data_IF_593468240246
#
_entry.id   IF_593468240246
#
_cell.length_a   1.000
_cell.length_b   1.000
_cell.length_c   1.000
_cell.angle_alpha   90.00
_cell.angle_beta   90.00
_cell.angle_gamma   90.00
#
_symmetry.space_group_name_H-M   'P 1'
#
loop_
_entity.id
_entity.type
_entity.pdbx_description
1 polymer ?
#
# COMPACT_ATOMS: atom_id res chain seq x y z
N UNK A 1 88.37 -20.49 20.01
CA UNK A 1 88.45 -19.03 19.01
C UNK A 1 87.40 -19.28 17.95
N UNK A 2 86.81 -17.80 17.82
CA UNK A 2 85.84 -17.21 17.10
C UNK A 2 84.56 -17.49 17.07
N UNK A 3 83.88 -16.18 17.70
CA UNK A 3 82.41 -15.84 17.29
C UNK A 3 81.74 -15.60 15.97
N UNK A 4 80.50 -15.49 16.27
CA UNK A 4 79.60 -14.70 15.88
C UNK A 4 78.04 -15.18 15.39
N UNK A 5 77.33 -15.16 16.53
CA UNK A 5 75.84 -13.77 16.14
C UNK A 5 75.39 -14.27 14.85
N UNK A 6 73.95 -14.14 14.77
CA UNK A 6 72.82 -13.28 15.49
C UNK A 6 71.68 -14.10 15.03
N UNK A 7 70.53 -13.41 16.26
CA UNK A 7 69.07 -13.26 15.75
C UNK A 7 68.35 -14.57 15.23
N UNK A 8 67.10 -15.05 16.83
CA UNK A 8 66.32 -14.15 17.21
C UNK A 8 65.28 -14.40 16.01
N UNK A 9 64.21 -14.91 16.52
CA UNK A 9 62.23 -14.85 15.82
C UNK A 9 61.84 -15.75 14.84
N UNK A 10 61.40 -16.99 15.83
CA UNK A 10 60.09 -17.36 15.17
C UNK A 10 59.61 -19.11 15.89
N UNK A 11 59.26 -17.67 17.50
CA UNK A 11 58.47 -18.82 17.88
C UNK A 11 57.43 -18.11 19.19
N UNK A 12 56.95 -16.65 18.65
CA UNK A 12 55.80 -16.63 19.70
C UNK A 12 54.88 -15.60 18.57
N UNK A 13 53.84 -16.56 18.04
CA UNK A 13 52.70 -15.88 17.78
C UNK A 13 51.77 -16.83 17.48
N UNK A 14 51.37 -17.15 18.77
CA UNK A 14 50.40 -18.82 19.14
C UNK A 14 49.63 -18.49 20.28
N UNK A 15 49.59 -16.94 21.37
CA UNK A 15 49.27 -16.50 22.34
C UNK A 15 48.69 -15.66 22.71
N UNK A 16 48.88 -14.54 21.88
CA UNK A 16 48.05 -13.38 21.96
C UNK A 16 46.93 -12.91 20.93
N UNK A 17 45.41 -14.14 20.86
CA UNK A 17 44.78 -13.45 20.41
C UNK A 17 43.47 -13.66 20.84
N UNK A 18 43.59 -13.85 22.03
CA UNK A 18 42.13 -13.88 22.99
C UNK A 18 41.84 -12.82 23.65
N UNK A 19 41.82 -11.38 23.46
CA UNK A 19 41.40 -10.34 23.89
C UNK A 19 41.66 -9.10 22.98
N UNK A 20 40.73 -9.59 21.97
CA UNK A 20 39.81 -8.70 21.05
C UNK A 20 38.54 -8.43 21.63
N UNK A 21 38.93 -7.22 22.14
CA UNK A 21 37.49 -6.53 22.91
C UNK A 21 36.42 -6.76 21.95
N UNK A 22 35.56 -7.39 22.52
CA UNK A 22 33.96 -7.24 22.81
C UNK A 22 33.95 -5.35 23.34
N UNK A 23 34.17 -4.45 22.57
CA UNK A 23 33.34 -3.29 22.52
C UNK A 23 31.75 -3.63 22.15
N UNK A 24 31.23 -4.05 22.96
CA UNK A 24 30.01 -3.76 22.79
C UNK A 24 29.68 -2.29 22.54
N UNK A 25 29.39 -1.55 21.50
CA UNK A 25 29.11 -0.40 21.51
C UNK A 25 28.18 -0.31 22.17
N UNK A 26 27.80 0.34 22.77
CA UNK A 26 26.27 0.77 23.60
C UNK A 26 25.37 1.32 22.53
N UNK A 27 24.51 0.10 22.15
CA UNK A 27 23.29 1.00 21.69
C UNK A 27 22.86 1.51 22.71
N UNK A 28 23.70 3.52 22.57
CA UNK A 28 22.51 4.27 23.01
C UNK A 28 21.25 4.27 22.16
N UNK A 29 20.13 3.44 22.70
CA UNK A 29 19.65 3.44 22.44
C UNK A 29 18.69 4.80 23.25
N UNK A 30 18.81 5.98 22.01
CA UNK A 30 18.08 7.27 22.25
C UNK A 30 16.88 7.08 22.98
N UNK A 31 16.72 6.89 24.36
CA UNK A 31 15.65 6.11 25.29
C UNK A 31 14.67 7.70 24.90
N UNK A 32 13.90 7.38 23.19
CA UNK A 32 13.00 8.57 23.30
C UNK A 32 11.77 8.59 24.11
N UNK A 33 11.83 9.48 25.01
CA UNK A 33 10.52 9.69 25.46
C UNK A 33 9.51 9.77 25.29
N UNK A 34 8.64 8.97 25.67
CA UNK A 34 7.60 8.80 25.37
C UNK A 34 6.03 9.15 26.43
N UNK A 35 5.04 9.51 25.99
CA UNK A 35 3.81 9.87 26.71
C UNK A 35 2.50 9.44 26.60
N UNK A 36 1.63 9.36 27.78
CA UNK A 36 0.11 8.93 27.45
C UNK A 36 -0.52 9.95 27.06
N UNK A 37 -1.15 9.41 25.86
CA UNK A 37 -2.31 9.88 24.72
C UNK A 37 -3.38 9.38 24.62
N UNK A 38 -4.71 9.93 24.67
CA UNK A 38 -5.99 9.35 24.53
C UNK A 38 -6.22 9.17 23.25
N UNK A 39 -6.61 7.79 22.92
CA UNK A 39 -6.93 7.65 21.25
C UNK A 39 -8.33 6.43 20.93
N UNK A 40 -8.81 7.17 20.75
CA UNK A 40 -10.27 6.69 20.65
C UNK A 40 -10.87 5.72 21.83
N UNK A 41 -10.42 6.66 23.11
CA UNK A 41 -11.23 6.35 24.35
C UNK A 41 -9.84 5.41 24.94
N UNK A 42 -9.20 5.17 24.48
CA UNK A 42 -8.11 4.07 25.19
C UNK A 42 -6.56 4.67 25.04
N UNK A 43 -6.43 4.50 26.53
CA UNK A 43 -5.02 5.15 26.71
C UNK A 43 -3.45 4.35 26.54
N UNK A 44 -2.93 5.16 25.57
CA UNK A 44 -1.83 4.60 23.92
C UNK A 44 -0.10 5.48 25.07
N UNK A 45 1.15 4.77 24.94
CA UNK A 45 1.88 5.09 25.16
C UNK A 45 2.16 5.70 23.55
N UNK A 46 2.65 6.94 23.36
CA UNK A 46 3.35 7.31 22.22
C UNK A 46 4.48 8.54 22.26
N UNK A 47 5.43 8.50 21.25
CA UNK A 47 6.73 9.07 21.35
C UNK A 47 6.33 10.41 21.96
N UNK A 48 7.28 11.29 22.45
CA UNK A 48 6.90 12.73 22.99
C UNK A 48 6.94 13.20 21.45
N UNK A 49 7.44 13.55 20.58
CA UNK A 49 8.11 14.35 19.24
C UNK A 49 6.82 13.15 18.51
N UNK A 50 6.05 12.82 18.53
CA UNK A 50 4.81 11.67 17.37
C UNK A 50 3.79 13.09 16.67
N UNK A 51 3.98 13.21 16.04
CA UNK A 51 2.71 14.92 15.45
C UNK A 51 1.56 13.96 15.52
N UNK A 52 0.64 14.21 17.00
CA UNK A 52 -0.54 13.41 17.16
C UNK A 52 -1.90 13.74 16.45
N UNK A 53 -1.43 15.18 15.52
CA UNK A 53 -2.38 15.30 14.38
C UNK A 53 -2.87 14.20 13.22
N UNK A 54 -1.59 13.49 13.17
CA UNK A 54 -1.99 11.77 12.35
C UNK A 54 -3.10 10.97 12.81
N UNK A 55 -3.11 10.67 14.02
CA UNK A 55 -4.28 9.97 14.50
C UNK A 55 -5.60 10.33 14.12
N UNK A 56 -5.93 11.45 13.54
CA UNK A 56 -7.38 12.28 12.83
C UNK A 56 -7.53 12.68 11.94
N UNK A 57 -6.48 12.76 10.78
CA UNK A 57 -6.80 13.48 9.69
C UNK A 57 -7.27 13.28 8.33
N UNK A 58 -8.48 14.15 8.22
CA UNK A 58 -8.76 14.18 6.70
C UNK A 58 -7.35 13.10 5.43
N UNK A 59 -7.98 12.98 4.52
CA UNK A 59 -7.16 12.64 3.54
C UNK A 59 -6.14 14.37 2.57
N UNK A 60 -7.25 15.38 2.65
CA UNK A 60 -6.61 16.98 2.35
C UNK A 60 -6.11 17.04 3.79
N UNK A 61 -6.01 16.88 4.92
CA UNK A 61 -5.31 17.21 5.89
C UNK A 61 -3.48 16.24 5.84
N UNK A 62 -3.66 15.18 5.39
CA UNK A 62 -2.79 14.09 5.05
C UNK A 62 -1.89 14.81 3.93
N UNK A 63 -2.76 15.37 3.07
CA UNK A 63 -1.65 15.91 1.83
C UNK A 63 -1.36 17.12 2.21
N UNK A 64 -1.61 17.80 3.10
CA UNK A 64 -1.00 19.44 3.45
C UNK A 64 0.31 18.93 4.10
N UNK A 65 0.21 18.06 4.87
CA UNK A 65 1.11 17.47 6.04
C UNK A 65 2.14 16.99 5.26
N UNK A 66 1.87 15.67 4.25
CA UNK A 66 3.18 15.48 3.11
C UNK A 66 3.61 16.55 2.61
N UNK A 67 2.91 17.89 1.86
CA UNK A 67 3.51 18.77 1.06
C UNK A 67 4.12 19.56 2.23
N UNK A 68 4.09 20.20 3.44
CA UNK A 68 4.76 20.51 4.74
C UNK A 68 5.71 19.87 4.85
N UNK A 69 5.80 18.61 5.14
CA UNK A 69 6.95 17.56 5.35
C UNK A 69 8.18 17.58 4.37
N UNK A 70 7.50 17.10 2.91
CA UNK A 70 8.55 16.97 2.03
C UNK A 70 8.86 18.49 1.63
N UNK A 71 9.08 19.95 2.10
CA UNK A 71 9.51 20.98 1.79
C UNK A 71 8.85 21.11 0.03
N UNK A 72 7.83 21.02 -0.26
CA UNK A 72 7.39 20.93 -1.62
C UNK A 72 6.55 22.06 -1.55
N UNK A 73 7.20 23.72 -1.90
CA UNK A 73 6.05 24.68 -2.55
C UNK A 73 5.07 24.27 -3.29
N UNK A 74 3.86 24.83 -2.81
CA UNK A 74 2.70 24.26 -3.75
C UNK A 74 2.42 25.09 -5.15
N UNK A 75 3.66 24.68 -6.06
CA UNK A 75 3.95 24.88 -7.36
C UNK A 75 4.81 24.59 -8.42
N UNK A 76 4.12 23.76 -9.30
CA UNK A 76 4.48 22.82 -9.87
C UNK A 76 5.83 21.61 -10.33
N UNK A 77 5.22 20.38 -9.79
CA UNK A 77 6.39 19.74 -9.79
C UNK A 77 6.78 19.95 -11.64
N UNK A 78 7.75 20.34 -11.70
CA UNK A 78 8.80 20.57 -12.91
C UNK A 78 9.14 19.43 -13.28
N UNK A 79 9.35 18.70 -14.36
CA UNK A 79 9.67 17.09 -14.68
C UNK A 79 11.04 16.69 -14.41
N UNK A 80 11.94 17.56 -13.37
CA UNK A 80 12.77 17.35 -12.69
C UNK A 80 12.99 16.69 -11.58
N UNK A 81 11.99 16.59 -10.58
CA UNK A 81 11.60 16.04 -9.41
C UNK A 81 11.32 15.01 -9.47
N UNK A 82 12.41 13.83 -8.96
CA UNK A 82 11.78 12.49 -8.75
C UNK A 82 10.87 12.12 -7.58
N UNK A 83 9.73 11.30 -8.74
CA UNK A 83 9.05 10.74 -7.57
C UNK A 83 8.83 9.60 -7.45
N UNK A 84 8.47 8.73 -6.35
CA UNK A 84 8.72 7.56 -5.95
C UNK A 84 7.63 6.78 -6.55
N UNK A 85 8.18 5.58 -7.74
CA UNK A 85 7.74 4.45 -8.34
C UNK A 85 6.69 3.75 -7.14
N UNK A 86 6.22 3.15 -8.06
CA UNK A 86 5.46 2.23 -7.15
C UNK A 86 5.70 0.51 -6.86
N UNK A 87 7.07 0.16 -6.84
CA UNK A 87 7.94 -0.64 -6.71
C UNK A 87 9.04 0.11 -5.88
N UNK A 88 9.31 1.29 -5.66
CA UNK A 88 10.12 1.49 -4.43
C UNK A 88 9.32 1.91 -3.23
N UNK A 89 7.89 2.21 -3.52
CA UNK A 89 7.16 2.69 -2.38
C UNK A 89 7.08 1.42 -1.67
N UNK A 90 6.90 0.27 -2.48
CA UNK A 90 6.40 -1.27 -1.88
C UNK A 90 7.54 -1.52 -1.15
N UNK A 91 8.65 -1.54 -1.49
CA UNK A 91 10.27 -1.85 -0.40
C UNK A 91 10.28 -0.78 0.22
N UNK A 92 9.54 0.16 0.66
CA UNK A 92 9.53 1.23 1.99
C UNK A 92 8.50 0.56 2.90
N UNK A 93 7.45 0.40 1.86
CA UNK A 93 6.38 0.09 3.22
C UNK A 93 6.57 -1.26 3.84
N UNK A 94 7.38 -2.32 2.94
CA UNK A 94 7.65 -3.59 3.48
C UNK A 94 8.39 -3.52 4.59
N UNK A 95 9.64 -2.34 4.48
CA UNK A 95 10.52 -2.24 5.50
C UNK A 95 10.38 -1.71 6.99
N UNK A 96 8.90 -0.99 6.74
CA UNK A 96 8.61 -0.01 7.95
C UNK A 96 7.27 -1.02 8.65
N UNK A 97 6.50 -2.08 7.40
CA UNK A 97 5.39 -2.69 8.05
C UNK A 97 5.97 -3.58 9.07
N UNK A 98 7.40 -4.44 8.89
CA UNK A 98 7.93 -5.39 10.09
C UNK A 98 8.38 -4.76 11.25
N UNK A 99 8.56 -3.84 11.82
CA UNK A 99 8.43 -3.10 12.98
C UNK A 99 7.33 -2.68 13.58
N UNK A 100 6.32 -3.19 13.00
CA UNK A 100 5.41 -2.97 13.41
C UNK A 100 4.49 -4.45 14.18
N UNK A 101 3.41 -4.14 15.50
CA UNK A 101 3.03 -5.89 15.51
C UNK A 101 2.16 -6.01 14.51
N UNK A 102 1.78 -7.21 14.15
CA UNK A 102 0.70 -8.02 12.80
C UNK A 102 -0.25 -8.40 14.10
N UNK A 103 -1.19 -7.17 13.67
CA UNK A 103 -2.93 -7.86 14.39
C UNK A 103 -3.77 -8.01 13.25
N UNK A 104 -4.54 -9.24 12.93
CA UNK A 104 -5.38 -9.48 12.29
C UNK A 104 -6.38 -10.55 12.66
N UNK A 105 -7.80 -10.87 12.05
CA UNK A 105 -8.34 -11.78 12.60
C UNK A 105 -8.57 -13.38 12.59
N UNK A 106 -7.44 -13.46 11.53
CA UNK A 106 -7.39 -14.90 11.03
C UNK A 106 -6.15 -15.53 11.14
N UNK A 107 -5.24 -14.95 11.74
CA UNK A 107 -4.01 -15.09 12.33
C UNK A 107 -3.96 -14.76 13.72
N UNK A 108 -3.56 -15.71 14.73
CA UNK A 108 -3.42 -15.42 16.34
C UNK A 108 -2.16 -14.33 16.21
N UNK A 109 -1.62 -13.53 17.50
CA UNK A 109 -1.20 -12.17 17.66
C UNK A 109 0.22 -13.28 18.04
N UNK A 110 1.26 -12.93 17.66
CA UNK A 110 2.58 -13.40 18.68
C UNK A 110 3.06 -12.72 19.76
N UNK A 111 3.89 -13.73 20.53
CA UNK A 111 3.71 -13.22 22.26
C UNK A 111 4.81 -11.99 21.71
N UNK A 112 5.69 -11.82 20.72
CA UNK A 112 6.43 -10.74 20.71
C UNK A 112 5.43 -9.22 20.25
N UNK A 113 4.82 -10.03 19.60
CA UNK A 113 3.66 -8.54 18.85
C UNK A 113 2.41 -8.24 20.94
N UNK A 114 1.94 -9.19 20.91
CA UNK A 114 1.12 -9.33 22.47
C UNK A 114 1.99 -8.08 23.31
N UNK A 115 3.59 -8.79 23.56
CA UNK A 115 4.10 -8.31 24.30
C UNK A 115 4.74 -6.45 24.30
N UNK A 116 4.04 -6.11 22.89
CA UNK A 116 4.58 -4.81 22.41
C UNK A 116 2.91 -3.96 22.32
N UNK A 117 2.30 -4.59 22.25
CA UNK A 117 0.74 -4.55 22.82
C UNK A 117 0.44 -3.94 23.97
N UNK A 118 0.91 -4.97 25.34
CA UNK A 118 0.87 -4.71 26.23
C UNK A 118 1.71 -3.42 26.91
N UNK A 119 3.00 -3.09 26.49
CA UNK A 119 3.43 -2.40 27.00
C UNK A 119 2.58 -0.93 25.98
N UNK A 120 2.64 -0.76 24.90
CA UNK A 120 2.39 0.49 24.32
C UNK A 120 0.57 0.70 24.79
N UNK A 121 -0.05 -0.47 25.27
CA UNK A 121 -1.52 -0.12 25.47
C UNK A 121 -1.61 -0.48 26.77
N UNK A 122 -1.57 0.47 28.27
CA UNK A 122 -1.63 0.14 29.73
C UNK A 122 -2.73 -0.09 30.11
N UNK A 123 -3.87 0.05 29.19
CA UNK A 123 -5.11 -1.27 29.83
C UNK A 123 -4.96 -2.21 28.80
N UNK A 124 -4.68 -2.25 28.73
CA UNK A 124 -4.89 -4.34 27.84
C UNK A 124 -3.78 -5.29 28.22
N UNK A 125 -4.07 -6.26 29.14
CA UNK A 125 -3.43 -7.09 29.66
C UNK A 125 -3.29 -8.15 29.54
N UNK A 126 -4.59 -8.76 28.46
CA UNK A 126 -4.64 -9.85 28.41
C UNK A 126 -4.67 -9.93 26.56
N UNK A 127 -4.67 -11.17 25.94
CA UNK A 127 -4.81 -11.78 24.88
C UNK A 127 -6.09 -11.32 24.27
N UNK A 128 -7.29 -12.06 24.77
CA UNK A 128 -8.43 -11.52 24.77
C UNK A 128 -9.65 -10.00 24.09
N UNK A 129 -8.30 -8.96 25.85
CA UNK A 129 -8.83 -7.52 25.00
C UNK A 129 -8.20 -7.44 23.75
N UNK A 130 -6.57 -7.89 23.47
CA UNK A 130 -5.83 -7.12 22.29
C UNK A 130 -6.75 -7.74 21.22
N UNK A 131 -7.48 -9.22 21.30
CA UNK A 131 -8.62 -9.05 19.86
C UNK A 131 -9.68 -8.82 20.26
N UNK A 132 -10.45 -8.24 21.69
CA UNK A 132 -11.59 -7.68 21.08
C UNK A 132 -11.19 -6.41 20.82
N UNK A 133 -10.14 -5.42 20.53
CA UNK A 133 -9.75 -3.95 20.58
C UNK A 133 -8.73 -4.37 19.17
N UNK A 134 -8.50 -5.54 18.19
CA UNK A 134 -7.85 -5.45 17.02
C UNK A 134 -7.82 -4.22 15.96
N UNK A 135 -9.10 -4.07 15.67
CA UNK A 135 -8.84 -2.48 14.78
C UNK A 135 -8.17 -1.52 14.98
N UNK A 136 -8.57 -1.06 16.89
CA UNK A 136 -8.03 -0.01 17.14
C UNK A 136 -6.16 -0.21 17.35
N UNK A 137 -6.19 -1.45 17.76
CA UNK A 137 -4.39 -1.34 18.13
C UNK A 137 -3.91 -1.85 16.31
N UNK A 138 -4.83 -2.00 15.44
CA UNK A 138 -3.96 -1.74 14.03
C UNK A 138 -4.09 -0.50 13.71
N UNK A 139 -5.11 0.67 13.84
CA UNK A 139 -5.16 1.79 13.34
C UNK A 139 -3.98 2.86 13.73
N UNK A 140 -3.79 2.47 15.31
CA UNK A 140 -3.04 2.92 16.37
C UNK A 140 -0.98 2.57 15.92
N UNK A 141 -1.14 1.45 15.18
CA UNK A 141 0.41 0.97 14.72
C UNK A 141 0.73 1.60 13.10
N UNK A 142 -0.66 1.59 12.01
CA UNK A 142 -0.79 1.79 11.66
C UNK A 142 -0.39 3.60 11.04
N UNK A 143 -0.93 4.27 12.04
CA UNK A 143 -0.72 5.61 12.00
C UNK A 143 1.25 5.55 12.40
N UNK A 144 1.40 5.07 13.70
CA UNK A 144 3.07 4.84 14.10
C UNK A 144 3.76 4.68 12.50
N UNK A 145 3.35 3.65 11.48
CA UNK A 145 4.02 3.19 10.86
C UNK A 145 3.77 4.84 9.68
N UNK A 146 3.23 5.00 9.35
CA UNK A 146 2.67 6.11 8.54
C UNK A 146 3.71 7.37 8.70
N UNK A 147 3.86 7.45 9.92
CA UNK A 147 4.89 8.99 10.01
C UNK A 147 6.05 8.16 9.36
N UNK A 148 6.55 7.10 9.83
CA UNK A 148 8.15 6.35 9.31
C UNK A 148 8.21 6.39 7.87
N UNK A 149 6.54 6.05 7.44
CA UNK A 149 7.14 5.55 5.50
C UNK A 149 6.86 7.30 5.12
N UNK A 150 6.32 7.99 5.94
CA UNK A 150 6.60 9.76 4.81
C UNK A 150 7.88 9.88 5.29
N UNK A 151 8.49 9.66 6.57
CA UNK A 151 9.82 10.11 6.80
C UNK A 151 10.63 9.43 5.61
N UNK A 152 10.37 8.05 5.38
CA UNK A 152 11.66 7.27 4.39
C UNK A 152 11.11 7.55 3.01
N UNK A 153 9.79 7.66 2.51
CA UNK A 153 10.19 8.14 1.07
C UNK A 153 10.33 9.66 0.93
N UNK A 154 10.06 10.83 1.65
CA UNK A 154 11.06 12.37 1.73
C UNK A 154 12.09 11.96 1.60
N UNK A 155 12.83 11.76 2.50
CA UNK A 155 14.12 11.26 2.46
C UNK A 155 14.68 10.24 0.93
N UNK A 156 13.92 9.42 0.27
CA UNK A 156 14.07 8.92 -0.99
C UNK A 156 14.10 10.06 -2.01
N UNK A 157 13.10 10.81 -1.83
CA UNK A 157 12.49 11.58 -2.89
C UNK A 157 13.42 12.71 -2.96
N UNK A 158 14.12 13.05 -1.82
CA UNK A 158 15.53 14.03 -2.06
C UNK A 158 16.70 13.69 -2.04
N UNK A 159 16.89 12.52 -1.71
CA UNK A 159 18.15 12.25 -1.26
C UNK A 159 18.71 10.99 -2.87
N UNK A 160 17.51 10.88 -3.76
CA UNK A 160 17.85 10.03 -5.14
C UNK A 160 18.22 10.57 -6.42
N UNK A 161 19.49 10.54 -7.05
CA UNK A 161 19.51 11.65 -8.36
C UNK A 161 19.15 11.00 -9.31
N UNK A 162 18.00 9.69 -9.22
CA UNK A 162 17.26 8.95 -10.47
C UNK A 162 16.91 9.99 -11.76
N UNK A 163 16.74 9.65 -12.41
CA UNK A 163 16.35 9.99 -13.80
C UNK A 163 14.93 10.47 -13.49
N UNK A 164 14.26 11.73 -13.95
CA UNK A 164 12.56 11.91 -13.76
C UNK A 164 11.48 10.82 -14.48
N UNK A 165 10.72 11.24 -13.39
CA UNK A 165 9.79 9.92 -14.23
C UNK A 165 9.24 9.58 -15.48
N UNK A 166 8.73 8.75 -14.94
CA UNK A 166 8.14 7.93 -16.35
C UNK A 166 6.89 7.60 -16.24
N UNK A 167 6.03 8.17 -16.33
CA UNK A 167 4.74 7.96 -16.06
C UNK A 167 4.01 7.14 -16.54
N UNK A 168 3.69 6.37 -16.42
CA UNK A 168 2.93 4.93 -17.19
C UNK A 168 1.26 4.79 -16.97
N UNK A 169 0.70 3.84 -17.47
CA UNK A 169 -0.77 3.81 -17.76
C UNK A 169 -0.74 2.71 -16.49
N UNK A 170 0.03 2.18 -16.22
CA UNK A 170 0.14 0.76 -15.55
C UNK A 170 -0.32 0.79 -14.36
N UNK A 171 -0.62 -0.04 -13.60
CA UNK A 171 -0.47 -0.20 -12.54
C UNK A 171 0.44 -0.27 -11.78
N UNK A 172 1.69 -0.73 -11.95
CA UNK A 172 3.04 -0.44 -11.82
C UNK A 172 3.30 1.24 -11.09
N UNK A 173 2.99 2.20 -11.74
CA UNK A 173 2.97 3.61 -12.20
C UNK A 173 2.32 4.06 -10.94
N UNK A 174 2.27 5.36 -10.12
CA UNK A 174 1.50 5.42 -9.15
C UNK A 174 1.24 7.53 -9.85
N UNK A 175 0.26 7.89 -9.79
CA UNK A 175 0.08 9.48 -10.01
C UNK A 175 -0.11 9.71 -8.39
N UNK A 176 0.65 11.23 -8.33
CA UNK A 176 0.64 11.85 -7.11
C UNK A 176 -0.58 11.38 -6.34
N UNK A 177 -2.17 11.56 -6.50
CA UNK A 177 -3.70 11.37 -5.65
C UNK A 177 -3.02 10.02 -5.37
N UNK A 178 -2.57 9.42 -6.35
CA UNK A 178 -2.70 7.56 -5.54
C UNK A 178 -1.29 7.36 -4.64
N UNK A 179 -0.31 7.73 -4.94
CA UNK A 179 0.96 8.02 -4.01
C UNK A 179 0.25 8.35 -2.56
N UNK A 180 -0.40 9.17 -2.53
CA UNK A 180 -0.45 9.94 -0.91
C UNK A 180 -1.50 9.28 -0.92
N UNK A 181 -2.45 8.54 -1.23
CA UNK A 181 -3.88 7.95 -0.99
C UNK A 181 -2.91 6.42 0.01
N UNK A 182 -2.11 5.72 -0.95
CA UNK A 182 -1.25 4.46 -0.45
C UNK A 182 -0.57 5.16 0.74
N UNK A 183 0.56 6.04 0.88
CA UNK A 183 1.39 6.52 1.91
C UNK A 183 0.08 6.85 3.45
N UNK A 184 -0.65 7.60 3.11
CA UNK A 184 -1.49 7.32 4.10
C UNK A 184 -2.14 6.39 4.58
N UNK A 185 -2.15 5.01 4.45
CA UNK A 185 -2.69 4.21 4.59
C UNK A 185 -1.66 2.81 4.50
N UNK A 186 -0.27 3.03 5.42
CA UNK A 186 0.56 1.61 4.59
C UNK A 186 0.47 0.29 4.55
N UNK A 187 -0.37 -0.33 5.69
CA UNK A 187 -1.02 -1.60 5.74
C UNK A 187 -1.72 -2.01 4.67
N UNK A 188 -2.87 -0.93 4.61
CA UNK A 188 -3.50 -1.09 3.24
C UNK A 188 -3.04 -1.14 1.67
N UNK A 189 -2.31 -0.20 1.97
CA UNK A 189 -1.05 0.10 0.28
C UNK A 189 -0.30 -1.13 0.30
N UNK A 190 0.51 -1.97 1.88
CA UNK A 190 1.47 -2.54 0.81
C UNK A 190 0.25 -3.61 0.26
N UNK A 191 -1.00 -4.56 1.03
CA UNK A 191 -1.81 -5.30 0.20
C UNK A 191 -2.49 -5.24 -1.01
N UNK A 192 -2.53 -3.70 -1.40
CA UNK A 192 -3.31 -2.85 -2.56
C UNK A 192 -2.10 -3.12 -3.56
N UNK A 193 -0.70 -2.82 -3.37
CA UNK A 193 0.92 -2.95 -4.56
C UNK A 193 1.05 -4.41 -4.85
N UNK A 194 0.61 -5.67 -4.14
CA UNK A 194 1.15 -6.66 -4.01
C UNK A 194 0.03 -7.48 -5.05
N UNK A 195 -0.76 -6.64 -5.01
CA UNK A 195 -2.55 -7.33 -6.24
C UNK A 195 -1.98 -6.46 -7.26
N UNK A 196 -1.25 -5.08 -7.27
CA UNK A 196 -1.41 -4.48 -8.44
C UNK A 196 0.06 -5.30 -9.42
N UNK A 197 1.32 -5.51 -8.89
CA UNK A 197 2.40 -6.10 -9.24
C UNK A 197 1.90 -7.70 -9.08
N UNK A 198 1.29 -8.56 -8.74
CA UNK A 198 0.48 -9.67 -9.58
C UNK A 198 -0.25 -9.66 -10.43
N UNK A 199 -0.97 -8.69 -10.54
CA UNK A 199 -2.43 -8.54 -11.97
C UNK A 199 -1.67 -8.43 -12.95
N UNK A 200 -0.54 -7.28 -12.83
CA UNK A 200 0.53 -6.77 -14.05
C UNK A 200 1.21 -8.05 -14.37
N UNK A 201 1.88 -9.00 -13.76
CA UNK A 201 2.16 -10.47 -13.66
C UNK A 201 1.87 -11.12 -14.46
N UNK A 202 0.28 -11.44 -14.11
CA UNK A 202 -0.92 -12.26 -14.99
C UNK A 202 -1.19 -11.89 -16.73
N UNK A 203 -1.14 -10.76 -16.16
CA UNK A 203 -1.87 -9.79 -17.62
C UNK A 203 -0.23 -10.30 -18.32
N UNK A 204 1.07 -10.28 -17.84
CA UNK A 204 2.44 -10.28 -19.30
C UNK A 204 1.80 -12.10 -19.38
N UNK A 205 2.05 -12.63 -18.85
CA UNK A 205 1.69 -14.16 -18.83
C UNK A 205 0.57 -14.77 -19.92
N UNK A 206 -0.74 -14.32 -19.23
CA UNK A 206 -2.06 -14.64 -20.30
C UNK A 206 -2.13 -14.26 -21.98
N UNK A 207 -1.35 -12.34 -22.19
CA UNK A 207 -1.67 -11.64 -23.22
C UNK A 207 -0.28 -11.31 -23.94
N UNK A 208 0.71 -11.52 -23.18
CA UNK A 208 1.94 -10.98 -24.01
C UNK A 208 2.44 -9.74 -24.43
N UNK A 209 1.42 -8.98 -23.93
CA UNK A 209 1.46 -7.33 -23.97
C UNK A 209 0.73 -6.66 -23.52
N UNK A 210 0.85 -5.75 -22.28
CA UNK A 210 0.24 -4.44 -21.83
C UNK A 210 -0.03 -3.64 -23.04
N UNK A 211 -0.32 -3.71 -24.04
CA UNK A 211 -0.97 -2.77 -24.73
C UNK A 211 -2.58 -2.18 -24.62
N UNK A 212 -2.51 -0.95 -24.37
CA UNK A 212 -3.82 0.01 -23.69
C UNK A 212 -4.50 -0.06 -24.63
N UNK A 213 -5.98 -0.15 -24.30
CA UNK A 213 -7.27 -0.48 -24.78
C UNK A 213 -7.59 -2.20 -25.61
N UNK A 214 -6.98 -3.23 -24.84
CA UNK A 214 -7.30 -4.40 -25.26
C UNK A 214 -7.69 -5.09 -24.08
N UNK A 215 -8.38 -6.15 -24.29
CA UNK A 215 -8.64 -7.56 -23.17
C UNK A 215 -7.53 -7.99 -22.45
N UNK A 216 -6.23 -7.78 -22.26
CA UNK A 216 -5.32 -7.54 -21.45
C UNK A 216 -5.13 -6.21 -20.42
N UNK A 217 -5.54 -5.21 -20.99
CA UNK A 217 -5.99 -3.93 -20.27
C UNK A 217 -7.06 -4.50 -19.36
N UNK A 218 -8.25 -4.60 -19.91
CA UNK A 218 -9.78 -5.01 -19.04
C UNK A 218 -9.39 -6.09 -17.84
N UNK A 219 -8.47 -7.66 -18.38
CA UNK A 219 -7.82 -8.50 -17.53
C UNK A 219 -7.28 -7.79 -16.33
N UNK A 220 -5.93 -6.88 -16.27
CA UNK A 220 -5.49 -6.55 -15.59
C UNK A 220 -6.41 -5.64 -14.23
N UNK A 221 -7.07 -4.55 -15.03
CA UNK A 221 -7.72 -3.41 -14.48
C UNK A 221 -8.63 -4.18 -13.40
N UNK A 222 -9.46 -5.31 -13.50
CA UNK A 222 -10.23 -5.93 -13.36
C UNK A 222 -9.59 -6.86 -11.80
N UNK A 223 -9.01 -7.79 -12.13
CA UNK A 223 -8.35 -8.68 -11.28
C UNK A 223 -6.94 -7.96 -10.75
N UNK A 224 -6.78 -6.70 -10.32
CA UNK A 224 -5.92 -6.11 -9.79
C UNK A 224 -7.12 -5.69 -8.71
N UNK A 225 -7.95 -4.92 -9.44
CA UNK A 225 -9.26 -4.43 -7.69
C UNK A 225 -9.76 -5.70 -7.16
N UNK A 226 -10.03 -7.31 -7.64
CA UNK A 226 -10.48 -8.09 -6.96
C UNK A 226 -9.61 -8.73 -5.69
N UNK A 227 -8.19 -8.59 -6.58
CA UNK A 227 -6.96 -9.18 -5.72
C UNK A 227 -6.89 -8.13 -4.63
N UNK A 228 -6.95 -6.94 -4.93
CA UNK A 228 -6.45 -6.09 -3.86
C UNK A 228 -7.64 -6.09 -2.79
N UNK A 229 -8.72 -6.10 -3.06
CA UNK A 229 -9.81 -6.54 -2.17
C UNK A 229 -9.51 -7.66 -1.03
N UNK A 230 -9.19 -8.42 -1.90
CA UNK A 230 -9.08 -9.74 -1.30
C UNK A 230 -7.86 -9.98 -0.35
N UNK A 231 -6.81 -9.15 -0.58
CA UNK A 231 -5.54 -9.28 0.00
C UNK A 231 -5.62 -8.28 0.83
N UNK A 232 -6.32 -6.73 1.00
CA UNK A 232 -6.63 -6.41 2.04
C UNK A 232 -7.74 -6.72 3.29
N UNK A 233 -8.75 -8.29 2.97
CA UNK A 233 -9.36 -8.63 3.65
C UNK A 233 -8.33 -9.41 4.55
N UNK A 234 -7.95 -9.94 3.83
CA UNK A 234 -6.75 -11.18 4.21
C UNK A 234 -5.57 -10.94 5.21
N UNK A 235 -5.47 -9.48 4.95
CA UNK A 235 -4.10 -8.82 5.68
C UNK A 235 -4.25 -7.71 6.81
N UNK A 236 -5.55 -7.12 6.88
CA UNK A 236 -5.85 -6.27 7.48
C UNK A 236 -7.16 -6.03 8.53
N UNK A 237 -7.28 -6.31 9.43
CA UNK A 237 -8.78 -5.64 10.83
C UNK A 237 -9.44 -4.99 10.00
N UNK A 238 -10.16 -5.12 8.78
CA UNK A 238 -11.17 -4.75 8.23
C UNK A 238 -12.56 -5.56 7.77
N UNK A 239 -13.37 -4.39 7.37
CA UNK A 239 -14.35 -4.93 6.81
C UNK A 239 -14.66 -4.76 5.47
N UNK A 240 -15.73 -5.44 5.16
CA UNK A 240 -15.48 -5.39 3.48
C UNK A 240 -15.61 -4.21 2.58
N UNK A 241 -16.57 -3.26 2.85
CA UNK A 241 -16.65 -2.04 2.44
C UNK A 241 -15.45 -1.30 2.78
N UNK A 242 -14.98 -1.33 3.78
CA UNK A 242 -14.00 -0.04 3.60
C UNK A 242 -12.80 -0.78 3.27
N UNK A 243 -12.36 -2.53 2.66
CA UNK A 243 -11.73 -2.84 2.38
C UNK A 243 -12.25 -2.33 0.61
N UNK A 244 -13.07 -2.46 0.09
CA UNK A 244 -13.52 -2.31 -1.52
C UNK A 244 -13.71 -0.52 -1.36
N UNK A 245 -14.17 0.28 -0.44
CA UNK A 245 -13.87 1.89 -0.51
C UNK A 245 -12.23 2.00 -0.91
N UNK A 246 -11.71 1.48 -0.18
CA UNK A 246 -10.01 1.94 -0.62
C UNK A 246 -9.67 1.39 -1.45
N UNK A 247 -9.71 0.44 -2.31
CA UNK A 247 -9.31 -0.07 -3.80
C UNK A 247 -10.33 1.15 -4.47
N UNK A 248 -11.61 1.54 -4.67
CA UNK A 248 -12.52 2.01 -5.41
C UNK A 248 -11.29 3.89 -5.45
N UNK A 249 -11.41 4.06 -4.18
CA UNK A 249 -10.44 5.28 -4.25
C UNK A 249 -9.31 5.57 -4.58
N UNK A 250 -8.48 4.56 -4.52
CA UNK A 250 -7.12 4.32 -4.62
C UNK A 250 -7.16 3.94 -6.39
N UNK A 251 -7.73 3.07 -6.82
CA UNK A 251 -8.04 2.71 -8.16
C UNK A 251 -8.87 4.32 -8.77
N UNK A 252 -8.98 4.72 -8.70
CA UNK A 252 -9.86 6.01 -8.98
C UNK A 252 -8.44 7.23 -9.16
N UNK A 253 -8.00 7.24 -8.36
CA UNK A 253 -6.88 8.11 -8.44
C UNK A 253 -5.94 7.78 -8.83
N UNK A 254 -5.49 6.15 -9.40
CA UNK A 254 -4.44 5.86 -10.49
C UNK A 254 -5.38 6.51 -11.89
N UNK A 255 -6.23 7.11 -12.42
CA UNK A 255 -7.01 7.39 -13.51
C UNK A 255 -6.95 9.07 -13.45
N UNK A 256 -6.27 9.73 -12.56
CA UNK A 256 -6.14 10.93 -12.48
C UNK A 256 -4.86 11.64 -12.93
N UNK A 257 -4.92 13.37 -13.14
CA UNK A 257 -3.77 13.30 -13.18
C UNK A 257 -3.02 13.72 -12.07
N UNK A 258 -1.42 14.05 -12.06
CA UNK A 258 -0.52 14.69 -10.75
C UNK A 258 -1.53 15.59 -10.17
N UNK A 259 -1.90 16.29 -10.85
CA UNK A 259 -2.63 17.36 -10.21
C UNK A 259 -4.14 17.44 -9.71
N UNK A 260 -4.15 15.84 -9.54
CA UNK A 260 -5.90 15.43 -9.01
C UNK A 260 -6.69 15.76 -10.16
N UNK A 261 -6.38 15.62 -11.20
CA UNK A 261 -7.77 16.02 -12.39
C UNK A 261 -8.22 15.09 -12.79
N UNK A 262 -9.38 14.57 -13.06
CA UNK A 262 -9.69 13.35 -13.71
C UNK A 262 -9.56 13.82 -15.55
N UNK A 263 -8.73 12.61 -15.66
CA UNK A 263 -8.55 12.56 -17.02
C UNK A 263 -10.02 11.68 -17.92
N UNK A 264 -10.76 12.38 -19.07
CA UNK A 264 -11.89 12.30 -19.61
C UNK A 264 -11.46 12.11 -21.11
N UNK A 265 -10.85 10.37 -21.04
CA UNK A 265 -10.60 9.98 -22.11
C UNK A 265 -10.95 8.38 -22.21
N UNK A 266 -10.77 7.99 -23.31
CA UNK A 266 -11.46 6.51 -23.44
C UNK A 266 -10.98 5.23 -22.51
N UNK A 267 -9.26 5.79 -22.45
CA UNK A 267 -8.61 4.66 -21.51
C UNK A 267 -9.39 5.14 -20.08
N UNK A 268 -9.37 5.78 -19.60
CA UNK A 268 -10.16 6.04 -18.27
C UNK A 268 -11.68 5.46 -18.26
N UNK A 269 -12.38 5.84 -19.34
CA UNK A 269 -13.81 5.49 -19.18
C UNK A 269 -13.61 3.54 -18.99
N UNK A 270 -12.67 3.24 -20.12
CA UNK A 270 -12.69 1.84 -19.97
C UNK A 270 -11.87 1.11 -18.48
N UNK A 271 -10.83 1.96 -18.24
CA UNK A 271 -10.37 1.13 -16.51
C UNK A 271 -11.35 1.37 -15.56
N UNK A 272 -11.89 2.46 -15.42
CA UNK A 272 -13.07 3.05 -14.34
C UNK A 272 -14.12 1.91 -14.49
N UNK A 273 -14.59 1.83 -15.71
CA UNK A 273 -15.93 0.75 -15.75
C UNK A 273 -15.21 -0.72 -15.41
N UNK A 274 -14.13 -1.10 -16.07
CA UNK A 274 -13.65 -2.75 -15.45
C UNK A 274 -13.20 -2.87 -13.76
N UNK A 275 -13.05 -1.49 -13.36
CA UNK A 275 -12.17 -1.34 -12.07
C UNK A 275 -13.66 -1.88 -11.35
N UNK A 276 -14.56 -1.45 -11.71
CA UNK A 276 -16.18 -1.11 -11.06
C UNK A 276 -16.54 -2.56 -11.24
N UNK A 277 -16.69 -3.29 -12.38
CA UNK A 277 -16.89 -4.37 -12.53
C UNK A 277 -16.70 -5.44 -11.67
N UNK A 278 -15.39 -5.40 -11.10
CA UNK A 278 -14.43 -6.26 -10.39
C UNK A 278 -15.03 -6.04 -9.05
N UNK A 279 -14.97 -4.71 -8.47
CA UNK A 279 -15.60 -4.89 -7.36
C UNK A 279 -17.18 -5.02 -7.12
N UNK A 280 -17.75 -4.80 -7.56
CA UNK A 280 -19.17 -5.01 -7.49
C UNK A 280 -19.14 -6.86 -7.62
N UNK A 281 -18.50 -7.37 -8.52
CA UNK A 281 -18.58 -8.92 -8.43
C UNK A 281 -17.63 -9.39 -7.18
N UNK A 282 -16.74 -8.50 -6.31
CA UNK A 282 -16.19 -9.08 -5.04
C UNK A 282 -17.04 -8.99 -4.52
N UNK A 283 -17.95 -7.83 -4.12
CA UNK A 283 -18.83 -7.28 -3.41
C UNK A 283 -20.45 -8.76 -3.15
N UNK A 284 -20.40 -9.00 -4.76
CA UNK A 284 -21.65 -9.94 -4.39
C UNK A 284 -21.27 -11.31 -4.02
N UNK A 285 -19.61 -11.55 -4.01
CA UNK A 285 -18.84 -13.04 -3.75
C UNK A 285 -18.51 -13.01 -2.75
N UNK A 286 -18.32 -11.82 -1.84
CA UNK A 286 -17.39 -11.97 -0.59
C UNK A 286 -18.40 -11.73 0.51
N UNK A 287 -19.00 -12.73 1.49
CA UNK A 287 -19.28 -12.32 2.74
C UNK A 287 -18.28 -11.98 3.89
N UNK A 288 -17.93 -10.94 4.47
CA UNK A 288 -17.17 -10.88 5.09
C UNK A 288 -18.08 -10.79 6.47
N UNK A 289 -17.36 -11.00 7.40
CA UNK A 289 -18.23 -11.21 9.04
C UNK A 289 -17.48 -11.62 10.24
N UNK A 290 -18.41 -12.24 11.29
CA UNK A 290 -17.81 -12.88 12.34
C UNK A 290 -17.42 -14.42 12.28
N UNK A 291 -15.73 -14.80 12.16
CA UNK A 291 -15.69 -16.02 11.77
C UNK A 291 -15.33 -16.94 10.57
N UNK A 292 -16.32 -17.94 10.89
CA UNK A 292 -16.90 -18.97 10.16
C UNK A 292 -18.16 -18.81 9.19
N UNK A 293 -18.62 -17.47 8.91
CA UNK A 293 -19.57 -16.84 8.18
C UNK A 293 -18.14 -16.51 7.01
N UNK A 294 -17.58 -15.91 7.73
CA UNK A 294 -16.35 -15.60 6.05
C UNK A 294 -16.42 -16.38 4.93
N UNK A 295 -16.36 -15.90 4.13
CA UNK A 295 -16.80 -16.79 2.61
C UNK A 295 -16.22 -15.50 1.40
N UNK A 296 -15.51 -15.56 0.82
CA UNK A 296 -14.76 -14.79 0.00
C UNK A 296 -13.97 -16.18 -1.62
N UNK A 297 -14.00 -15.51 -2.44
CA UNK A 297 -13.54 -16.23 -3.68
C UNK A 297 -11.68 -16.58 -3.46
N UNK A 298 -11.32 -17.24 -3.53
CA UNK A 298 -9.58 -17.83 -3.55
C UNK A 298 -8.96 -17.17 -4.49
N UNK A 299 -7.75 -17.07 -4.71
CA UNK A 299 -6.82 -15.89 -5.61
C UNK A 299 -7.24 -16.85 -6.93
N UNK A 300 -7.13 -18.01 -7.27
CA UNK A 300 -7.45 -18.56 -8.59
C UNK A 300 -9.16 -18.69 -9.21
N UNK A 301 -10.01 -18.83 -8.64
CA UNK A 301 -11.28 -18.48 -8.76
C UNK A 301 -11.30 -16.80 -8.71
N UNK A 302 -10.75 -15.78 -8.43
CA UNK A 302 -10.58 -14.67 -8.79
C UNK A 302 -9.86 -14.54 -10.64
N UNK A 303 -9.01 -15.05 -10.22
CA UNK A 303 -7.94 -14.76 -11.94
C UNK A 303 -9.24 -15.70 -12.66
N UNK A 304 -9.59 -16.78 -12.73
CA UNK A 304 -10.30 -17.75 -13.59
C UNK A 304 -11.62 -16.84 -13.90
N UNK A 305 -12.38 -16.69 -13.40
CA UNK A 305 -13.32 -15.59 -13.48
C UNK A 305 -13.05 -13.92 -14.69
N UNK A 306 -11.93 -13.13 -13.50
CA UNK A 306 -11.56 -12.54 -13.98
C UNK A 306 -10.95 -12.33 -15.89
N UNK A 307 -10.21 -13.62 -16.16
CA UNK A 307 -9.33 -13.81 -17.30
C UNK A 307 -10.26 -14.23 -18.17
N UNK A 308 -11.70 -15.01 -17.67
CA UNK A 308 -13.22 -15.23 -18.55
C UNK A 308 -14.02 -14.30 -18.83
N UNK A 309 -14.29 -13.30 -18.30
CA UNK A 309 -14.63 -12.32 -18.15
C UNK A 309 -13.82 -11.23 -19.45
N UNK A 310 -12.82 -10.94 -19.68
CA UNK A 310 -11.77 -10.24 -20.27
C UNK A 310 -11.68 -11.06 -21.32
N UNK A 311 -11.43 -12.32 -21.48
CA UNK A 311 -11.64 -12.75 -22.98
C UNK A 311 -12.93 -12.69 -23.66
N UNK A 312 -14.13 -13.06 -22.80
CA UNK A 312 -15.50 -12.60 -23.03
C UNK A 312 -16.43 -11.22 -23.37
N UNK A 313 -14.99 -10.04 -23.25
CA UNK A 313 -15.16 -8.93 -23.16
C UNK A 313 -15.84 -8.04 -24.46
N UNK A 314 -16.23 -7.35 -24.73
CA UNK A 314 -17.27 -6.49 -25.36
C UNK A 314 -16.34 -6.17 -26.11
N UNK A 315 -16.13 -5.45 -27.58
CA UNK A 315 -14.90 -3.87 -27.96
C UNK A 315 -15.98 -3.11 -28.03
N UNK A 316 -15.97 -2.22 -27.67
CA UNK A 316 -17.28 -0.83 -27.43
C UNK A 316 -16.75 0.89 -27.47
N UNK A 317 -17.33 1.80 -27.97
CA UNK A 317 -16.68 2.81 -28.01
C UNK A 317 -16.55 3.59 -26.61
N UNK A 318 -16.04 4.49 -26.43
CA UNK A 318 -15.90 5.22 -25.19
C UNK A 318 -17.74 5.90 -25.17
N UNK A 319 -18.09 6.14 -26.23
CA UNK A 319 -20.03 6.87 -26.01
C UNK A 319 -20.34 5.67 -25.48
N UNK A 320 -20.37 4.88 -25.92
CA UNK A 320 -20.88 3.28 -25.65
C UNK A 320 -20.90 3.17 -23.69
N UNK A 321 -19.91 3.31 -23.39
CA UNK A 321 -19.61 3.19 -21.83
C UNK A 321 -20.33 4.36 -20.73
N UNK A 322 -19.70 5.46 -21.53
CA UNK A 322 -20.65 6.76 -20.72
C UNK A 322 -21.96 7.18 -21.68
N UNK A 323 -22.60 6.03 -22.11
CA UNK A 323 -23.92 5.91 -22.17
C UNK A 323 -24.73 4.98 -21.04
N UNK A 324 -23.95 3.84 -20.85
CA UNK A 324 -24.39 3.21 -19.96
C UNK A 324 -24.21 3.86 -18.14
N UNK A 325 -23.72 4.45 -18.22
CA UNK A 325 -23.65 6.11 -16.92
C UNK A 325 -24.07 7.04 -17.14
N UNK A 326 -25.35 7.73 -17.86
CA UNK A 326 -25.78 8.23 -18.28
C UNK A 326 -25.43 9.76 -19.36
N UNK A 327 -24.56 8.98 -20.09
CA UNK A 327 -24.34 9.81 -21.45
C UNK A 327 -22.48 10.54 -21.04
N UNK A 328 -22.43 11.26 -22.36
CA UNK A 328 -20.92 12.40 -21.85
C UNK A 328 -21.33 13.47 -20.82
N UNK A 329 -20.95 13.14 -19.86
CA UNK A 329 -21.40 14.68 -19.29
C UNK A 329 -20.54 14.60 -17.74
N UNK A 330 -20.03 15.41 -17.17
CA UNK A 330 -19.59 15.83 -15.71
C UNK A 330 -20.40 15.28 -14.53
N UNK A 331 -21.72 14.75 -14.80
CA UNK A 331 -22.02 13.76 -13.75
C UNK A 331 -21.70 12.19 -14.04
N UNK A 332 -21.97 11.93 -15.47
CA UNK A 332 -21.20 10.51 -15.79
C UNK A 332 -19.80 10.50 -15.66
N UNK A 333 -18.91 11.02 -15.52
CA UNK A 333 -17.20 11.31 -15.17
C UNK A 333 -17.67 11.06 -13.73
N UNK A 334 -18.27 11.70 -12.95
CA UNK A 334 -17.82 11.92 -11.82
C UNK A 334 -18.64 10.85 -11.13
N UNK A 335 -19.28 10.09 -11.82
CA UNK A 335 -20.02 8.47 -11.15
C UNK A 335 -19.15 7.52 -11.75
N UNK A 336 -17.95 8.05 -12.87
CA UNK A 336 -17.18 6.49 -12.83
C UNK A 336 -16.07 6.71 -12.23
N UNK A 337 -15.58 8.26 -11.74
CA UNK A 337 -14.80 7.99 -10.41
C UNK A 337 -15.04 7.90 -8.88
N UNK A 338 -16.43 8.25 -9.01
CA UNK A 338 -16.67 7.74 -7.30
C UNK A 338 -17.67 6.69 -6.73
N UNK A 339 -18.32 5.94 -8.43
CA UNK A 339 -19.01 4.97 -7.90
C UNK A 339 -18.67 3.60 -7.53
N UNK A 340 -19.44 2.41 -6.79
CA UNK A 340 -19.01 1.88 -6.48
C UNK A 340 -19.60 0.26 -7.91
N UNK A 341 -20.89 0.84 -8.11
CA UNK A 341 -21.96 0.04 -8.94
C UNK A 341 -22.11 0.36 -10.70
N UNK A 342 -21.72 -0.31 -11.22
CA UNK A 342 -21.89 -0.15 -12.80
C UNK A 342 -23.32 -0.70 -13.20
N UNK A 343 -23.97 -0.21 -14.04
CA UNK A 343 -25.05 -0.66 -14.71
C UNK A 343 -24.66 -1.67 -15.45
N UNK A 344 -23.57 -1.81 -16.12
CA UNK A 344 -22.79 -3.62 -17.04
C UNK A 344 -21.75 -3.88 -16.35
N UNK A 345 -22.29 -5.23 -15.86
CA UNK A 345 -20.87 -6.21 -14.88
C UNK A 345 -19.98 -6.48 -15.54
N UNK A 346 -20.41 -6.77 -17.09
CA UNK A 346 -19.22 -7.05 -17.80
C UNK A 346 -18.21 -6.46 -18.39
N UNK A 347 -16.88 -6.91 -18.59
CA UNK A 347 -15.81 -5.97 -18.74
C UNK A 347 -15.85 -5.57 -20.14
N UNK A 348 -14.99 -4.95 -20.61
CA UNK A 348 -14.87 -4.04 -22.17
C UNK A 348 -13.43 -4.04 -22.67
N UNK A 349 -13.72 -3.90 -23.58
CA UNK A 349 -12.30 -3.13 -24.48
C UNK A 349 -12.75 -1.97 -25.48
N UNK A 350 -11.21 -1.31 -25.69
CA UNK A 350 -12.05 -0.42 -26.79
C UNK A 350 -11.00 -0.13 -27.88
N UNK A 351 -10.23 -1.14 -28.41
CA UNK A 351 -9.17 -1.52 -29.48
C UNK A 351 -9.41 -0.22 -30.54
N UNK A 352 -8.36 -0.02 -30.62
CA UNK A 352 -7.62 1.25 -31.67
C UNK A 352 -8.69 1.45 -32.97
#
# INVERSE_FOLDING_TARGET
MNFTLRKSHLLLLFALNFIACDTEIPEQSVRMEAEIFEFKGEKVVVPTNFPKGLFSQSAEDFDLYYAKMSGSKTGRISGDEKVIDGNELSNILEANLKNYPKVNYDQDISENDLNRIFKDFPGITTKEQALSKVELIFEYYNTLCKKDVVDDVIYFEQNDKGNGRVAGISPSSLTVPERNHLISNPAYAERYRAAANYADSLTLNAYYSEDDDRKGNAFKHSVWNALAIRYILKGVPTNENQAIDFVQDGTSKHEMDDNGNQIKNRKAAMDLHNNMSARQWMEINTKWGIGFLRKMPDEQEIINTMMSRANSSGRHEMVDILNWHGGDNDNTWNNLYNNMYSPNEHLVHIEP
#
